data_IF_251446774448
#
_entry.id   IF_251446774448
#
_cell.length_a   1.000
_cell.length_b   1.000
_cell.length_c   1.000
_cell.angle_alpha   90.00
_cell.angle_beta   90.00
_cell.angle_gamma   90.00
#
_symmetry.space_group_name_H-M   'P 1'
#
loop_
_entity.id
_entity.type
_entity.pdbx_description
1 polymer ?
#
# COMPACT_ATOMS: atom_id res chain seq x y z
N UNK A 1 -21.21 -31.07 -12.23
CA UNK A 1 -19.91 -30.83 -11.48
C UNK A 1 -19.08 -30.00 -11.91
N UNK A 2 -19.48 -28.40 -12.30
CA UNK A 2 -18.52 -27.52 -12.68
C UNK A 2 -17.12 -27.29 -11.99
N UNK A 3 -16.04 -28.22 -12.80
CA UNK A 3 -14.60 -27.81 -12.33
C UNK A 3 -14.42 -26.55 -12.76
N UNK A 4 -14.19 -25.89 -11.92
CA UNK A 4 -13.88 -24.54 -11.33
C UNK A 4 -12.71 -24.38 -12.16
N UNK A 5 -12.32 -23.21 -12.80
CA UNK A 5 -11.12 -22.86 -13.98
C UNK A 5 -10.18 -22.92 -13.35
N UNK A 6 -9.19 -23.53 -13.58
CA UNK A 6 -7.73 -23.70 -12.88
C UNK A 6 -6.90 -22.50 -11.99
N UNK A 7 -7.35 -21.71 -11.42
CA UNK A 7 -6.80 -20.26 -10.82
C UNK A 7 -5.32 -20.73 -10.19
N UNK A 8 -4.42 -20.65 -11.60
CA UNK A 8 -2.93 -20.54 -11.24
C UNK A 8 -2.12 -19.80 -10.11
N UNK A 9 -2.04 -20.27 -9.25
CA UNK A 9 -1.92 -19.56 -7.87
C UNK A 9 -0.30 -18.77 -7.73
N UNK A 10 0.41 -19.50 -8.83
CA UNK A 10 2.19 -18.61 -8.84
C UNK A 10 1.50 -17.27 -9.62
N UNK A 11 0.78 -17.28 -10.50
CA UNK A 11 0.29 -15.81 -11.30
C UNK A 11 -0.56 -14.50 -10.57
N UNK A 12 -1.51 -15.16 -9.45
CA UNK A 12 -2.22 -14.60 -8.12
C UNK A 12 -1.72 -14.22 -7.16
N UNK A 13 -0.97 -15.11 -6.07
CA UNK A 13 -0.34 -14.79 -5.16
C UNK A 13 0.94 -14.64 -5.59
N UNK A 14 1.65 -15.06 -6.51
CA UNK A 14 3.06 -14.51 -6.66
C UNK A 14 2.92 -12.69 -7.02
N UNK A 15 2.25 -12.12 -8.10
CA UNK A 15 2.16 -10.90 -8.10
C UNK A 15 1.48 -10.60 -7.23
N UNK A 16 0.78 -10.79 -6.26
CA UNK A 16 0.35 -10.04 -4.83
C UNK A 16 1.82 -9.86 -3.95
N UNK A 17 2.39 -11.19 -3.67
CA UNK A 17 3.40 -11.12 -3.64
C UNK A 17 4.78 -9.43 -3.99
N UNK A 18 4.83 -9.84 -5.60
CA UNK A 18 5.99 -8.56 -5.77
C UNK A 18 5.17 -7.29 -5.64
N UNK A 19 3.74 -6.98 -5.66
CA UNK A 19 3.57 -6.20 -5.26
C UNK A 19 3.61 -5.39 -4.13
N UNK A 20 3.52 -5.99 -2.30
CA UNK A 20 4.54 -5.98 -1.62
C UNK A 20 5.96 -5.49 -1.81
N UNK A 21 6.33 -5.91 -2.81
CA UNK A 21 7.99 -5.65 -2.95
C UNK A 21 8.61 -4.27 -2.85
N UNK A 22 7.29 -4.26 -4.16
CA UNK A 22 7.47 -3.06 -4.53
C UNK A 22 6.96 -1.78 -3.85
N UNK A 23 6.01 -2.51 -2.91
CA UNK A 23 5.40 -1.47 -1.87
C UNK A 23 6.40 -0.97 -1.06
N UNK A 24 7.03 -2.13 -0.64
CA UNK A 24 8.36 -1.57 0.73
C UNK A 24 9.53 -0.85 -0.23
N UNK A 25 9.82 -1.28 -1.40
CA UNK A 25 10.75 0.11 -1.80
C UNK A 25 10.00 1.62 -1.90
N UNK A 26 8.88 1.60 -2.75
CA UNK A 26 8.23 2.74 -2.83
C UNK A 26 8.26 3.94 -1.33
N UNK A 27 7.99 2.58 -0.29
CA UNK A 27 8.24 3.58 1.23
C UNK A 27 9.43 3.84 1.31
N UNK A 28 10.62 2.94 1.19
CA UNK A 28 11.79 3.28 1.29
C UNK A 28 12.18 4.78 0.39
N UNK A 29 11.77 5.01 -0.43
CA UNK A 29 12.40 6.06 -1.24
C UNK A 29 11.22 6.99 -1.40
N UNK A 30 10.06 7.08 -0.72
CA UNK A 30 9.18 7.94 -0.15
C UNK A 30 9.77 8.68 1.20
N UNK A 31 10.47 7.80 1.79
CA UNK A 31 11.17 7.83 3.26
C UNK A 31 12.65 8.78 3.12
N UNK A 32 13.23 8.50 1.77
CA UNK A 32 14.17 9.42 1.56
C UNK A 32 13.90 10.78 0.80
N UNK A 33 12.60 10.88 -0.06
CA UNK A 33 12.05 12.36 -0.34
C UNK A 33 11.88 13.10 0.78
N UNK A 34 11.19 12.58 1.94
CA UNK A 34 10.77 13.11 3.11
C UNK A 34 11.92 13.62 3.96
N UNK A 35 12.85 13.11 4.04
CA UNK A 35 14.17 13.58 4.76
C UNK A 35 14.49 14.75 4.47
N UNK A 36 14.65 14.48 2.98
CA UNK A 36 15.44 15.26 1.66
C UNK A 36 15.05 16.98 1.88
N UNK A 37 13.34 16.73 2.30
CA UNK A 37 12.30 17.74 1.96
C UNK A 37 12.85 18.89 3.34
N UNK A 38 12.61 17.55 4.72
CA UNK A 38 12.78 18.75 6.14
C UNK A 38 14.40 19.04 5.91
N UNK A 39 15.17 18.38 5.54
CA UNK A 39 16.58 19.18 5.47
C UNK A 39 16.71 20.03 4.90
N UNK A 40 16.40 20.53 3.41
CA UNK A 40 16.47 21.41 2.27
C UNK A 40 15.40 22.47 2.86
N UNK A 41 14.34 22.22 2.95
CA UNK A 41 13.17 23.05 3.55
C UNK A 41 13.04 23.69 4.89
N UNK A 42 13.81 23.72 6.13
CA UNK A 42 13.69 23.92 7.32
C UNK A 42 12.28 25.24 7.36
N UNK A 43 12.83 26.37 6.70
CA UNK A 43 11.40 26.91 7.02
C UNK A 43 10.09 27.21 6.41
N UNK A 44 9.95 26.08 5.91
CA UNK A 44 8.41 25.93 5.30
C UNK A 44 7.48 25.96 6.14
N UNK A 45 6.16 26.42 5.72
CA UNK A 45 5.06 25.86 6.95
C UNK A 45 5.11 24.87 7.82
N UNK A 46 4.64 24.91 9.16
CA UNK A 46 4.29 23.58 9.61
C UNK A 46 3.09 22.94 9.25
N UNK A 47 2.44 23.44 8.11
CA UNK A 47 1.65 22.86 8.05
C UNK A 47 1.59 21.78 6.86
N UNK A 48 2.55 22.00 5.89
CA UNK A 48 3.04 21.59 4.79
C UNK A 48 3.86 19.95 5.04
N UNK A 49 4.71 20.64 6.65
CA UNK A 49 5.49 19.04 7.21
C UNK A 49 4.58 18.21 8.01
N UNK A 50 3.89 18.64 8.73
CA UNK A 50 2.68 17.59 8.53
C UNK A 50 1.68 16.79 7.58
N UNK A 51 1.31 17.32 6.54
CA UNK A 51 1.00 16.86 5.27
C UNK A 51 1.93 16.03 4.90
N UNK A 52 3.13 16.25 5.06
CA UNK A 52 4.01 15.36 4.53
C UNK A 52 4.15 14.08 5.23
N UNK A 53 4.56 14.34 6.60
CA UNK A 53 4.49 13.32 7.51
C UNK A 53 2.96 12.47 7.68
N UNK A 54 2.37 12.96 7.33
CA UNK A 54 0.72 12.48 7.36
C UNK A 54 0.58 11.30 6.05
N UNK A 55 0.85 11.91 5.32
CA UNK A 55 1.01 10.97 3.71
C UNK A 55 1.86 9.89 4.03
N UNK A 56 3.24 9.98 4.42
CA UNK A 56 3.97 9.07 5.01
C UNK A 56 3.25 8.01 5.88
N UNK A 57 2.82 8.24 6.29
CA UNK A 57 2.56 7.35 7.97
C UNK A 57 1.86 6.32 7.27
N UNK A 58 0.29 6.91 6.47
CA UNK A 58 -1.06 6.73 5.60
C UNK A 58 -0.30 5.42 4.69
N UNK A 59 1.25 5.84 3.68
CA UNK A 59 1.70 4.66 3.03
C UNK A 59 2.14 3.92 3.91
N UNK A 60 3.47 4.03 5.19
CA UNK A 60 3.28 2.83 5.64
C UNK A 60 2.32 2.01 6.61
N UNK A 61 0.99 2.43 7.12
CA UNK A 61 0.23 1.66 7.34
C UNK A 61 -0.26 1.08 6.21
N UNK A 62 -0.50 1.82 4.76
CA UNK A 62 -0.97 0.46 3.44
C UNK A 62 -0.20 -0.78 3.86
N UNK A 63 1.14 -0.10 3.62
CA UNK A 63 1.70 -1.44 3.20
C UNK A 63 2.07 -2.00 4.28
N UNK A 64 2.00 -2.20 6.11
CA UNK A 64 1.40 -2.83 6.75
C UNK A 64 0.25 -4.07 6.71
N UNK A 65 -0.75 -3.26 6.20
CA UNK A 65 -2.01 -3.90 5.99
C UNK A 65 -2.04 -4.76 4.65
N UNK A 66 -1.49 -4.95 3.31
CA UNK A 66 -1.29 -5.22 2.78
C UNK A 66 -0.40 -6.56 3.41
N UNK A 67 0.97 -6.23 3.36
CA UNK A 67 2.07 -7.70 4.09
C UNK A 67 1.14 -8.18 5.16
N UNK A 68 0.65 -7.85 5.69
CA UNK A 68 -0.56 -8.62 7.13
C UNK A 68 -1.53 -9.32 5.99
N UNK A 69 -2.25 -9.18 4.41
CA UNK A 69 -2.90 -9.60 3.64
C UNK A 69 -2.24 -10.95 2.92
N UNK A 70 -1.07 -10.48 2.54
CA UNK A 70 -0.21 -11.18 1.66
C UNK A 70 0.15 -12.37 2.70
N UNK A 71 0.63 -12.21 4.22
CA UNK A 71 0.76 -13.62 5.11
C UNK A 71 -0.44 -14.45 5.30
N UNK A 72 -1.47 -14.07 5.79
CA UNK A 72 -2.46 -14.90 5.82
C UNK A 72 -2.50 -15.19 4.83
N UNK A 73 -2.58 -15.04 3.56
CA UNK A 73 -2.74 -15.59 1.87
C UNK A 73 -2.06 -16.76 1.88
N UNK A 74 -0.43 -16.57 2.04
CA UNK A 74 0.81 -16.97 1.44
C UNK A 74 1.44 -18.12 2.29
N UNK A 75 0.91 -17.68 3.84
CA UNK A 75 1.81 -18.85 4.90
C UNK A 75 0.11 -19.40 5.81
N UNK A 76 -0.57 -18.09 6.22
CA UNK A 76 -1.98 -18.96 6.99
C UNK A 76 -2.98 -20.15 6.29
N UNK A 77 -3.25 -20.11 4.89
CA UNK A 77 -4.04 -20.27 4.26
C UNK A 77 -3.85 -21.17 3.46
N UNK A 78 -2.74 -21.68 3.37
CA UNK A 78 -1.72 -22.21 2.03
C UNK A 78 -2.47 -23.60 1.89
N UNK A 79 -2.85 -23.77 0.42
CA UNK A 79 -3.34 -24.59 -0.03
C UNK A 79 -4.60 -24.97 0.12
N UNK A 80 -5.59 -24.00 0.40
CA UNK A 80 -7.20 -24.19 0.68
C UNK A 80 -7.83 -23.07 -0.41
N UNK A 81 -8.58 -23.68 -1.07
CA UNK A 81 -9.57 -22.89 -2.52
C UNK A 81 -10.33 -21.70 -1.62
N UNK A 82 -11.04 -22.08 -0.29
CA UNK A 82 -12.33 -21.72 0.29
C UNK A 82 -11.44 -20.18 0.74
N UNK A 83 -10.02 -19.79 0.85
CA UNK A 83 -9.40 -18.72 1.41
C UNK A 83 -9.20 -18.35 -0.13
N UNK A 84 -8.88 -18.88 -1.17
CA UNK A 84 -9.19 -17.67 -2.62
C UNK A 84 -9.91 -16.77 -2.89
N UNK A 85 -11.47 -17.84 -2.63
CA UNK A 85 -12.71 -16.85 -2.80
C UNK A 85 -13.35 -15.67 -1.92
N UNK A 86 -12.38 -16.03 -0.73
CA UNK A 86 -13.06 -14.64 0.47
C UNK A 86 -12.12 -13.95 0.65
N UNK A 87 -12.22 -12.88 -0.24
CA UNK A 87 -11.60 -11.34 -0.04
C UNK A 87 -11.17 -11.08 2.04
N UNK A 88 -9.87 -11.17 2.23
CA UNK A 88 -9.55 -10.89 3.29
C UNK A 88 -10.04 -9.13 3.91
N UNK A 89 -10.97 -8.99 4.54
CA UNK A 89 -11.05 -7.62 5.10
C UNK A 89 -9.80 -6.14 5.03
N UNK A 90 -8.43 -6.89 5.32
CA UNK A 90 -7.66 -6.44 5.23
C UNK A 90 -7.34 -5.88 4.22
N UNK A 91 -7.30 -6.67 2.93
CA UNK A 91 -7.35 -6.58 1.23
C UNK A 91 -8.81 -5.97 1.08
N UNK A 92 -9.44 -5.51 1.39
CA UNK A 92 -10.64 -4.37 0.97
C UNK A 92 -10.56 -3.05 1.61
N UNK A 93 -9.80 -2.87 2.99
CA UNK A 93 -9.68 -2.23 3.40
C UNK A 93 -8.21 -0.88 2.80
N UNK A 94 -7.40 -2.07 2.15
CA UNK A 94 -6.35 -0.97 1.63
C UNK A 94 -6.65 0.06 0.69
N UNK A 95 -7.82 -0.49 0.13
CA UNK A 95 -8.10 0.44 -1.31
C UNK A 95 -8.33 1.68 -0.78
N UNK A 96 -8.77 2.32 0.82
CA UNK A 96 -9.20 3.56 0.68
C UNK A 96 -7.47 3.89 1.71
N UNK A 97 -6.50 2.87 2.06
CA UNK A 97 -5.64 3.62 2.33
C UNK A 97 -4.63 4.00 1.20
N UNK A 98 -4.60 3.69 -0.21
CA UNK A 98 -4.18 4.47 -1.27
C UNK A 98 -4.78 5.51 -1.94
N UNK A 99 -6.53 5.57 -1.71
CA UNK A 99 -7.03 6.36 -2.35
C UNK A 99 -7.14 7.96 -1.71
N UNK A 100 -7.06 7.78 0.09
CA UNK A 100 -6.56 8.92 0.94
C UNK A 100 -5.60 10.04 0.55
N UNK A 101 -4.07 9.22 0.20
CA UNK A 101 -3.43 9.95 0.06
C UNK A 101 -2.81 10.34 -1.42
N UNK A 102 -3.24 9.93 -2.67
CA UNK A 102 -3.81 9.98 -3.42
C UNK A 102 -4.58 11.29 -3.64
N UNK A 103 -5.84 11.32 -3.23
CA UNK A 103 -6.49 12.26 -2.84
C UNK A 103 -5.75 13.33 -2.38
N UNK A 104 -4.90 13.64 -1.57
CA UNK A 104 -4.06 14.56 -0.71
C UNK A 104 -3.18 15.17 -1.60
N UNK A 105 -2.33 14.09 -2.34
CA UNK A 105 -1.47 14.65 -3.63
C UNK A 105 -2.08 15.61 -4.32
N UNK A 106 -3.17 14.65 -5.09
CA UNK A 106 -3.66 15.53 -6.49
C UNK A 106 -4.32 16.92 -5.99
N UNK A 107 -4.66 16.91 -4.79
CA UNK A 107 -5.37 18.53 -3.89
C UNK A 107 -4.76 19.35 -3.80
N UNK A 108 -3.07 19.01 -3.55
CA UNK A 108 -1.83 19.68 -3.42
C UNK A 108 -1.32 20.39 -4.51
N UNK A 109 -1.33 19.42 -5.44
CA UNK A 109 -0.77 19.50 -6.62
C UNK A 109 -2.06 20.97 -7.37
N UNK A 110 -3.00 20.59 -7.20
CA UNK A 110 -3.97 21.51 -7.75
C UNK A 110 -4.00 23.20 -7.01
N UNK A 111 -3.93 22.98 -5.61
CA UNK A 111 -3.24 24.07 -4.87
C UNK A 111 -2.00 25.20 -5.32
N UNK A 112 -1.33 24.30 -6.14
CA UNK A 112 -0.01 25.16 -6.14
C UNK A 112 0.32 25.42 -7.66
N UNK A 113 -1.20 25.12 -8.57
CA UNK A 113 -0.68 25.48 -9.86
C UNK A 113 -1.38 26.78 -10.00
#
# INVERSE_FOLDING_TARGET
MATLPPVDMDTSFGALFIGVLFSALFLGLLTVQIYTYFSNFPADSLWLKLLVGFVWLLDAAHLGIVSQSSYHYLVTSWGSPAALFAATTPFDVHMAFVAIPTLLCQSFFLYRI
#
